data_IF_552881616334
#
_entry.id   IF_552881616334
#
_cell.length_a   1.000
_cell.length_b   1.000
_cell.length_c   1.000
_cell.angle_alpha   90.00
_cell.angle_beta   90.00
_cell.angle_gamma   90.00
#
_symmetry.space_group_name_H-M   'P 1'
#
loop_
_entity.id
_entity.type
_entity.pdbx_description
1 polymer ?
#
# COMPACT_ATOMS: atom_id res chain seq x y z
N UNK A 1 36.09 10.92 -5.73
CA UNK A 1 35.47 10.09 -5.18
C UNK A 1 34.02 9.95 -5.90
N UNK A 2 33.73 8.98 -6.60
CA UNK A 2 32.62 8.81 -7.70
C UNK A 2 31.60 7.80 -6.59
N UNK A 3 30.33 8.86 -6.23
CA UNK A 3 29.07 8.36 -5.65
C UNK A 3 28.68 7.72 -6.68
N UNK A 4 28.58 6.45 -6.41
CA UNK A 4 27.69 5.54 -7.29
C UNK A 4 26.11 5.97 -7.24
N UNK A 5 25.45 6.04 -8.03
CA UNK A 5 24.02 6.52 -7.71
C UNK A 5 22.99 5.23 -8.14
N UNK A 6 22.67 5.06 -7.75
CA UNK A 6 21.71 3.66 -8.37
C UNK A 6 20.86 3.83 -9.03
N UNK A 7 20.69 3.42 -9.92
CA UNK A 7 19.71 3.58 -11.31
C UNK A 7 18.30 2.64 -10.34
N UNK A 8 17.17 3.68 -10.17
CA UNK A 8 16.13 3.26 -9.30
C UNK A 8 14.52 4.01 -10.04
N UNK A 9 13.61 2.98 -10.61
CA UNK A 9 12.52 3.46 -11.16
C UNK A 9 11.66 3.65 -10.23
N UNK A 10 10.78 4.88 -9.88
CA UNK A 10 9.89 5.22 -8.60
C UNK A 10 8.73 5.20 -9.58
N UNK A 11 7.34 4.93 -9.44
CA UNK A 11 6.15 5.12 -9.63
C UNK A 11 5.19 5.69 -8.41
N UNK A 12 4.59 6.55 -9.18
CA UNK A 12 3.66 7.03 -8.19
C UNK A 12 2.06 6.92 -9.11
N UNK A 13 1.00 5.99 -8.04
CA UNK A 13 0.41 5.51 -8.19
C UNK A 13 -1.05 6.21 -8.04
N UNK A 14 -2.35 6.06 -8.70
CA UNK A 14 -3.73 6.91 -7.81
C UNK A 14 -3.88 6.51 -7.10
N UNK A 15 -4.48 7.48 -6.06
CA UNK A 15 -5.01 6.82 -4.44
C UNK A 15 -6.51 6.29 -4.85
N UNK A 16 -6.60 4.88 -4.08
CA UNK A 16 -7.70 3.69 -4.69
C UNK A 16 -9.06 4.47 -3.87
N UNK A 17 -9.69 4.23 -4.98
CA UNK A 17 -11.44 5.01 -4.38
C UNK A 17 -12.80 3.75 -4.31
N UNK A 18 -13.83 3.99 -3.80
CA UNK A 18 -14.43 2.69 -3.79
C UNK A 18 -16.11 2.85 -4.66
N UNK A 19 -16.16 4.25 -4.89
CA UNK A 19 -17.13 4.83 -5.27
C UNK A 19 -16.51 6.24 -6.38
N UNK A 20 -17.46 5.94 -7.83
CA UNK A 20 -17.07 7.00 -8.19
C UNK A 20 -17.70 8.32 -7.87
N UNK A 21 -17.02 9.50 -7.71
CA UNK A 21 -17.46 10.92 -7.19
C UNK A 21 -18.54 11.45 -8.59
N UNK A 22 -18.87 12.74 -8.23
CA UNK A 22 -19.88 13.49 -8.98
C UNK A 22 -18.91 14.13 -10.01
N UNK A 23 -19.40 13.48 -11.43
CA UNK A 23 -18.65 13.91 -12.78
C UNK A 23 -17.33 12.64 -13.22
N UNK A 24 -17.24 12.08 -12.62
CA UNK A 24 -16.42 10.97 -12.39
C UNK A 24 -16.83 9.77 -13.45
N UNK A 25 -16.33 9.43 -14.81
CA UNK A 25 -16.93 8.17 -15.12
C UNK A 25 -17.43 6.81 -14.45
N UNK A 26 -18.34 6.27 -14.57
CA UNK A 26 -19.14 4.63 -13.71
C UNK A 26 -17.83 4.06 -13.46
N UNK A 27 -16.63 3.87 -14.30
CA UNK A 27 -15.68 2.87 -14.66
C UNK A 27 -14.14 3.18 -13.67
N UNK A 28 -14.23 4.57 -13.03
CA UNK A 28 -12.73 5.24 -12.83
C UNK A 28 -12.49 4.05 -11.60
N UNK A 29 -13.30 3.27 -10.74
CA UNK A 29 -13.01 2.19 -9.86
C UNK A 29 -11.98 1.29 -10.59
N UNK A 30 -12.69 0.87 -11.36
CA UNK A 30 -11.92 -0.19 -12.04
C UNK A 30 -10.68 0.22 -12.96
N UNK A 31 -10.64 1.32 -13.50
CA UNK A 31 -9.46 2.08 -14.13
C UNK A 31 -8.23 2.29 -13.46
N UNK A 32 -8.64 2.25 -11.83
CA UNK A 32 -7.76 2.87 -11.28
C UNK A 32 -6.94 1.19 -10.37
N UNK A 33 -7.91 0.26 -10.42
CA UNK A 33 -7.64 -0.72 -9.91
C UNK A 33 -6.54 -1.76 -11.05
N UNK A 34 -6.82 -1.49 -11.84
CA UNK A 34 -5.86 -1.86 -13.29
C UNK A 34 -4.65 -1.48 -13.78
N UNK A 35 -4.57 0.30 -13.38
CA UNK A 35 -3.60 0.84 -13.59
C UNK A 35 -2.35 0.20 -12.64
N UNK A 36 -3.03 0.28 -10.79
CA UNK A 36 -2.49 -0.67 -10.04
C UNK A 36 -1.78 -1.52 -10.15
N UNK A 37 -2.50 -2.54 -10.60
CA UNK A 37 -2.71 -4.11 -10.80
C UNK A 37 -1.32 -4.22 -12.10
N UNK A 38 -1.61 -3.20 -13.02
CA UNK A 38 -0.55 -3.41 -14.22
C UNK A 38 1.00 -3.15 -13.71
N UNK A 39 1.13 -2.17 -12.90
CA UNK A 39 2.78 -1.90 -11.99
C UNK A 39 3.12 -2.93 -10.81
N UNK A 40 2.26 -3.79 -10.13
CA UNK A 40 2.17 -4.27 -8.95
C UNK A 40 2.54 -6.11 -9.41
N UNK A 41 2.10 -5.89 -10.76
CA UNK A 41 2.02 -7.28 -11.40
C UNK A 41 3.51 -7.86 -11.64
N UNK A 42 4.16 -7.03 -11.39
CA UNK A 42 5.76 -7.25 -11.85
C UNK A 42 6.99 -7.75 -10.91
N UNK A 43 7.30 -9.12 -11.42
CA UNK A 43 7.83 -9.62 -9.78
C UNK A 43 8.83 -8.84 -9.23
N UNK A 44 9.93 -8.09 -10.11
CA UNK A 44 10.73 -7.44 -9.70
C UNK A 44 10.24 -5.83 -9.09
N UNK A 45 8.97 -5.23 -8.93
CA UNK A 45 8.36 -4.25 -8.15
C UNK A 45 8.41 -4.72 -6.83
N UNK A 46 9.00 -3.48 -5.94
CA UNK A 46 8.17 -3.57 -4.46
C UNK A 46 7.37 -2.32 -4.37
N UNK A 47 6.15 -3.69 -3.34
CA UNK A 47 4.89 -2.60 -3.42
C UNK A 47 5.43 -1.97 -1.80
N UNK A 48 4.75 -0.54 -1.88
CA UNK A 48 4.80 0.09 -0.77
C UNK A 48 3.15 0.20 -0.37
N UNK A 49 3.19 -0.57 0.89
CA UNK A 49 1.66 -0.53 0.91
C UNK A 49 0.84 0.41 1.87
N UNK A 50 0.85 1.49 1.07
CA UNK A 50 0.87 2.80 2.45
C UNK A 50 -0.64 3.05 3.00
N UNK A 51 -0.57 2.34 4.81
CA UNK A 51 -2.00 3.05 4.91
C UNK A 51 -1.79 3.80 6.42
N UNK A 52 -3.10 4.78 6.73
CA UNK A 52 -2.87 5.70 7.88
C UNK A 52 -3.30 5.05 8.86
N UNK A 53 -2.72 5.24 9.85
CA UNK A 53 -2.77 4.50 11.34
C UNK A 53 -4.30 5.07 11.98
N UNK A 54 -4.85 6.13 11.56
CA UNK A 54 -6.36 6.31 12.38
C UNK A 54 -7.89 5.02 11.46
N UNK A 55 -7.20 4.09 10.52
CA UNK A 55 -7.87 3.23 10.32
C UNK A 55 -7.23 1.79 10.93
N UNK A 56 -8.30 0.68 10.92
CA UNK A 56 -7.52 -0.70 11.07
C UNK A 56 -7.27 -1.18 9.69
N UNK A 57 -5.52 -1.66 9.91
CA UNK A 57 -4.74 -1.85 9.03
C UNK A 57 -5.07 -3.48 8.47
N UNK A 58 -6.39 -4.61 9.06
CA UNK A 58 -6.83 -5.44 8.19
C UNK A 58 -7.84 -4.96 7.46
N UNK A 59 -7.75 -4.19 7.32
CA UNK A 59 -9.13 -3.37 6.22
C UNK A 59 -8.67 -2.58 4.90
N UNK A 60 -7.01 -2.68 5.28
CA UNK A 60 -6.21 -1.62 4.00
C UNK A 60 -6.54 -2.12 3.11
N UNK A 61 -7.05 -1.41 1.79
CA UNK A 61 -7.47 -2.04 0.26
C UNK A 61 -5.76 -2.03 -0.69
N UNK A 62 -4.79 -1.07 0.17
CA UNK A 62 -3.29 -1.30 -0.30
C UNK A 62 -2.58 -2.80 0.02
N UNK A 63 -2.67 -3.26 1.29
CA UNK A 63 -2.45 -4.87 1.29
C UNK A 63 -3.50 -5.66 0.99
N UNK A 64 -4.57 -5.79 0.82
CA UNK A 64 -5.15 -6.68 -0.38
C UNK A 64 -5.15 -6.53 -1.45
N UNK A 65 -4.95 -5.57 -2.34
CA UNK A 65 -4.14 -5.54 -3.70
C UNK A 65 -2.85 -5.73 -3.58
N UNK A 66 -2.35 -5.52 -2.81
CA UNK A 66 -0.54 -6.41 -2.34
C UNK A 66 -0.71 -7.38 -2.56
N UNK A 67 -1.54 -8.40 -1.66
CA UNK A 67 -2.08 -9.95 -1.24
C UNK A 67 -1.97 -10.84 -2.71
N UNK A 68 -3.30 -9.90 -3.24
CA UNK A 68 -3.58 -10.61 -4.79
C UNK A 68 -2.16 -10.64 -5.68
N UNK A 69 -1.09 -10.16 -5.86
CA UNK A 69 0.11 -10.19 -6.54
C UNK A 69 1.69 -10.55 -5.93
N UNK A 70 1.33 -10.11 -4.66
CA UNK A 70 2.39 -10.89 -3.59
C UNK A 70 1.79 -11.85 -2.07
N UNK A 71 1.09 -12.66 -2.37
CA UNK A 71 0.44 -13.61 -1.54
C UNK A 71 1.33 -13.89 -0.02
N UNK A 72 2.65 -14.18 -0.59
CA UNK A 72 3.85 -14.35 0.70
C UNK A 72 3.97 -13.26 1.18
N UNK A 73 4.17 -12.18 0.88
CA UNK A 73 4.30 -10.31 1.34
C UNK A 73 5.84 -10.33 0.93
N UNK A 74 6.67 -11.29 -0.18
CA UNK A 74 7.98 -11.21 -0.40
C UNK A 74 8.67 -9.83 -0.56
N UNK A 75 7.92 -9.24 -1.40
CA UNK A 75 8.24 -7.92 -2.26
C UNK A 75 7.02 -6.72 -1.44
N UNK A 76 6.38 -6.87 -0.71
CA UNK A 76 5.59 -5.63 0.18
C UNK A 76 5.87 -5.05 1.17
N UNK A 77 6.14 -3.90 1.81
CA UNK A 77 6.33 -3.20 2.35
C UNK A 77 5.19 -2.44 3.19
N UNK A 78 4.77 -2.69 4.34
CA UNK A 78 3.74 -2.32 4.95
C UNK A 78 3.91 -0.83 5.26
N UNK A 79 3.66 0.24 5.34
CA UNK A 79 4.01 1.56 5.85
C UNK A 79 3.01 2.10 6.11
N UNK A 80 3.19 2.21 7.40
CA UNK A 80 2.14 2.98 8.60
C UNK A 80 2.28 4.43 8.51
N UNK A 81 1.55 5.34 8.44
CA UNK A 81 1.25 6.81 8.51
C UNK A 81 0.60 7.61 9.21
N UNK A 82 0.61 8.78 9.61
CA UNK A 82 -0.20 9.49 10.08
C UNK A 82 -0.61 8.95 11.72
N UNK A 83 0.25 8.10 12.47
CA UNK A 83 0.64 7.96 13.85
C UNK A 83 -0.21 9.05 14.99
N UNK A 84 0.06 10.59 14.49
CA UNK A 84 -0.23 11.51 14.94
C UNK A 84 -1.97 11.13 15.19
N UNK A 85 -2.97 11.08 14.03
CA UNK A 85 -4.20 10.90 14.31
C UNK A 85 -4.62 9.67 14.92
N UNK A 86 -3.78 8.89 15.24
CA UNK A 86 -4.69 7.72 16.66
C UNK A 86 -5.38 8.37 17.23
N UNK A 87 -6.46 7.64 18.08
CA UNK A 87 -7.26 7.86 18.81
C UNK A 87 -6.73 8.38 20.27
N UNK A 88 -6.82 8.47 21.02
CA UNK A 88 -6.29 8.64 22.21
C UNK A 88 -6.55 7.07 23.18
N UNK A 89 -5.11 6.46 23.66
CA UNK A 89 -5.10 5.49 24.13
C UNK A 89 -4.94 4.04 22.83
N UNK A 90 -5.05 4.56 21.84
CA UNK A 90 -4.84 3.79 20.58
C UNK A 90 -3.44 3.75 20.60
N UNK A 91 -2.63 2.59 20.18
CA UNK A 91 -0.87 2.53 19.55
C UNK A 91 -1.12 1.66 18.01
N UNK A 92 0.05 1.68 17.50
CA UNK A 92 0.07 0.61 15.96
C UNK A 92 1.43 0.04 17.07
N UNK A 93 1.81 -0.49 18.03
CA UNK A 93 2.91 -1.58 18.72
C UNK A 93 2.67 -2.96 17.88
N UNK A 94 2.00 -2.83 17.94
CA UNK A 94 1.37 -4.57 17.66
C UNK A 94 1.84 -4.76 16.37
N UNK A 95 1.22 -3.98 15.67
CA UNK A 95 1.07 -3.87 13.56
C UNK A 95 2.23 -3.52 13.93
N UNK A 96 3.30 -2.49 14.32
CA UNK A 96 4.77 -2.23 13.53
C UNK A 96 6.14 -3.81 14.21
N UNK A 97 5.05 -4.24 15.26
CA UNK A 97 6.34 -5.65 15.12
C UNK A 97 5.62 -7.06 14.57
N UNK A 98 4.84 -6.96 13.92
CA UNK A 98 4.26 -7.41 12.45
C UNK A 98 3.43 -8.60 13.53
N UNK A 99 2.45 -8.49 13.82
CA UNK A 99 2.00 -9.61 15.08
C UNK A 99 0.72 -9.09 14.00
N UNK A 100 0.25 -8.17 13.79
CA UNK A 100 -1.33 -7.82 13.25
C UNK A 100 -1.72 -8.64 12.06
N UNK A 101 -0.64 -7.82 10.81
CA UNK A 101 -0.25 -8.71 9.63
C UNK A 101 1.00 -8.67 9.12
N UNK A 102 0.71 -10.29 9.04
CA UNK A 102 2.23 -10.66 8.88
C UNK A 102 2.73 -10.70 7.26
N UNK A 103 3.81 -9.96 7.29
CA UNK A 103 4.52 -9.52 6.14
C UNK A 103 5.84 -10.42 6.33
N UNK A 104 6.17 -11.14 5.00
CA UNK A 104 7.81 -12.18 5.10
C UNK A 104 8.79 -11.10 5.57
N UNK A 105 9.83 -11.70 5.99
CA UNK A 105 11.15 -11.06 6.35
C UNK A 105 12.36 -11.16 5.78
#
# INVERSE_FOLDING_TARGET
MYFLVVNLTLVDLPGMVKVAAQGQPTDIVKKIDDIILEYISNENCLILAVTPANIDLVTSDALVMARSRDPMGKRTIGVLTKLDMMGKGYNAREVLLNKVVVLER
#
